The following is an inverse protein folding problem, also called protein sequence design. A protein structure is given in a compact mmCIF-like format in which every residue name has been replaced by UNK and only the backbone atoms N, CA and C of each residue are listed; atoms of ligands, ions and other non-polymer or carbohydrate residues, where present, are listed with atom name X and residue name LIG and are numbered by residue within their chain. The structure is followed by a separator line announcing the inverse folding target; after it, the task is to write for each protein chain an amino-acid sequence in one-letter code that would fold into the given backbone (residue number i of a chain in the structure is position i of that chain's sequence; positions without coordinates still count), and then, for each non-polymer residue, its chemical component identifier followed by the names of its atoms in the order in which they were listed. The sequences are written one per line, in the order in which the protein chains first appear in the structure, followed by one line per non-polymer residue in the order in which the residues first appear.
data_IF_994607416291
#
_entry.id   IF_994607416291
#
_cell.length_a   1.000
_cell.length_b   1.000
_cell.length_c   1.000
_cell.angle_alpha   90.00
_cell.angle_beta   90.00
_cell.angle_gamma   90.00
#
_symmetry.space_group_name_H-M   'P 1'
#
loop_
_entity.id
_entity.type
_entity.pdbx_description
1 polymer ?
#
# COMPACT_ATOMS: atom_id res chain seq x y z
N UNK A 1 -5.38 -3.89 -8.72
CA UNK A 1 -5.34 -3.30 -7.35
C UNK A 1 -5.27 -4.62 -6.75
N UNK A 2 -3.87 -4.88 -5.85
CA UNK A 2 -4.07 -6.33 -4.69
C UNK A 2 -3.90 -5.73 -3.38
N UNK A 3 -4.10 -6.66 -2.91
CA UNK A 3 -4.73 -6.10 -1.12
C UNK A 3 -3.37 -6.81 -0.58
N UNK A 4 -3.13 -6.89 0.58
CA UNK A 4 -1.76 -7.63 0.74
C UNK A 4 -1.86 -7.47 2.67
N UNK A 5 -2.38 -8.59 2.69
CA UNK A 5 -2.75 -8.77 4.49
C UNK A 5 -1.95 -9.83 4.92
N UNK A 6 -0.73 -10.83 4.18
CA UNK A 6 0.05 -11.30 5.19
C UNK A 6 1.67 -11.12 4.30
N UNK A 7 2.40 -12.01 5.25
CA UNK A 7 3.66 -11.81 4.50
C UNK A 7 3.83 -12.52 3.76
N UNK A 8 3.31 -13.92 3.37
CA UNK A 8 2.98 -14.74 2.00
C UNK A 8 2.47 -13.94 0.94
N UNK A 9 1.36 -12.87 1.08
CA UNK A 9 1.48 -11.90 -0.09
C UNK A 9 2.43 -11.29 -0.66
N UNK A 10 3.52 -10.20 0.26
CA UNK A 10 4.32 -9.42 -0.02
C UNK A 10 5.09 -10.94 -0.66
N UNK A 11 5.77 -11.95 -0.47
CA UNK A 11 6.63 -12.68 -1.38
C UNK A 11 6.15 -13.05 -2.29
N UNK A 12 4.61 -13.10 -2.95
CA UNK A 12 4.04 -13.62 -3.84
C UNK A 12 4.00 -12.26 -5.28
N UNK A 13 3.99 -10.88 -4.23
CA UNK A 13 3.98 -9.57 -4.96
C UNK A 13 5.23 -9.36 -5.69
N UNK A 14 6.54 -9.70 -4.89
CA UNK A 14 7.90 -9.89 -5.22
C UNK A 14 8.51 -10.77 -6.02
N UNK A 15 7.48 -12.09 -7.04
CA UNK A 15 7.59 -13.56 -7.67
C UNK A 15 6.46 -12.51 -8.61
N UNK A 16 5.65 -11.95 -8.56
CA UNK A 16 4.88 -12.05 -9.70
C UNK A 16 5.09 -10.88 -10.76
N UNK A 17 5.45 -10.29 -9.99
CA UNK A 17 5.55 -8.38 -10.52
C UNK A 17 7.31 -7.93 -11.00
N UNK A 18 7.64 -7.64 -11.89
CA UNK A 18 9.12 -6.63 -11.61
C UNK A 18 9.12 -5.71 -11.16
N UNK A 19 8.75 -5.49 -10.04
CA UNK A 19 8.53 -4.43 -9.55
C UNK A 19 10.23 -4.10 -8.65
N UNK A 20 10.16 -2.60 -8.24
CA UNK A 20 11.54 -1.93 -7.77
C UNK A 20 11.73 -2.81 -6.92
N UNK A 21 12.92 -2.96 -6.22
CA UNK A 21 13.89 -3.97 -5.14
C UNK A 21 13.39 -3.40 -3.40
N UNK A 22 13.34 -1.75 -3.95
CA UNK A 22 13.24 -0.85 -2.54
C UNK A 22 11.44 -0.87 -2.04
N UNK A 23 10.90 -0.64 -3.29
CA UNK A 23 9.32 -0.28 -3.32
C UNK A 23 8.85 -1.63 -2.59
N UNK A 24 9.44 -2.98 -2.93
CA UNK A 24 9.10 -4.10 -1.87
C UNK A 24 9.47 -4.14 -0.98
N UNK A 25 10.84 -3.91 -0.23
CA UNK A 25 11.49 -3.63 0.91
C UNK A 25 10.04 -2.72 1.68
N UNK A 26 9.73 -1.46 1.04
CA UNK A 26 9.34 -0.61 1.94
C UNK A 26 8.20 -0.75 2.51
N UNK A 27 7.38 -1.60 1.29
CA UNK A 27 5.84 -2.53 1.61
C UNK A 27 6.30 -3.45 2.57
N UNK A 28 7.22 -4.26 2.86
CA UNK A 28 7.34 -5.23 3.41
C UNK A 28 7.94 -4.30 5.12
N UNK A 29 8.69 -3.06 5.38
CA UNK A 29 9.24 -2.94 6.82
C UNK A 29 7.40 -1.95 7.14
N UNK A 30 6.96 -1.68 6.00
CA UNK A 30 5.52 -1.45 6.89
C UNK A 30 4.40 -2.29 7.29
N UNK A 31 4.55 -3.45 6.88
CA UNK A 31 4.30 -4.76 7.38
C UNK A 31 4.86 -5.45 8.36
N UNK A 32 5.74 -4.99 8.82
CA UNK A 32 7.05 -5.43 9.88
C UNK A 32 6.18 -4.83 10.82
N UNK A 33 6.39 -3.46 10.30
CA UNK A 33 6.18 -2.45 11.73
C UNK A 33 4.35 -2.47 12.07
N UNK A 34 3.52 -2.78 11.24
CA UNK A 34 2.09 -3.39 11.55
C UNK A 34 1.87 -4.59 12.31
N UNK A 35 2.83 -5.74 12.45
CA UNK A 35 3.16 -6.96 13.10
C UNK A 35 3.99 -6.46 14.32
N UNK A 36 4.44 -5.52 14.41
CA UNK A 36 5.32 -5.45 16.30
C UNK A 36 4.68 -4.95 16.42
N UNK A 37 3.26 -3.88 16.24
CA UNK A 37 2.45 -3.31 16.96
C UNK A 37 1.42 -4.45 17.49
N UNK A 38 1.10 -5.04 16.63
CA UNK A 38 -0.20 -5.79 16.95
C UNK A 38 -0.61 -7.13 16.85
N UNK A 39 1.27 -8.12 16.50
CA UNK A 39 1.46 -9.18 16.38
C UNK A 39 1.40 -10.67 17.50
N UNK A 40 0.72 -9.89 18.70
CA UNK A 40 1.26 -10.46 20.15
C UNK A 40 0.90 -11.75 19.73
N UNK A 41 1.75 -12.84 20.47
CA UNK A 41 2.00 -13.93 20.39
C UNK A 41 1.92 -14.95 18.60
N UNK A 42 1.88 -14.16 17.19
CA UNK A 42 2.19 -14.76 16.28
C UNK A 42 3.44 -14.55 15.77
N UNK A 43 3.75 -14.92 14.80
CA UNK A 43 4.91 -15.23 13.78
C UNK A 43 4.71 -14.44 12.67
N UNK A 44 6.40 -13.61 12.16
CA UNK A 44 5.70 -12.78 10.82
C UNK A 44 4.68 -13.91 9.72
N UNK A 45 5.17 -14.87 9.33
CA UNK A 45 4.66 -16.40 8.77
C UNK A 45 3.16 -16.70 8.46
N UNK A 46 2.32 -16.34 10.15
CA UNK A 46 1.09 -16.57 10.86
C UNK A 46 0.31 -15.48 11.40
N UNK A 47 0.79 -14.14 11.09
CA UNK A 47 0.00 -13.01 11.27
C UNK A 47 -0.46 -12.41 9.57
N UNK A 48 -1.80 -12.42 10.14
CA UNK A 48 -2.48 -11.68 8.95
C UNK A 48 -2.85 -9.72 9.54
N UNK A 49 -3.13 -8.74 8.82
CA UNK A 49 -3.06 -7.43 8.86
C UNK A 49 -4.97 -8.02 9.73
N UNK A 50 -5.49 -6.71 10.51
CA UNK A 50 -6.87 -6.98 10.69
C UNK A 50 -7.56 -6.58 9.36
N UNK A 51 -9.15 -7.28 8.96
CA UNK A 51 -9.69 -7.23 8.00
C UNK A 51 -10.27 -5.62 7.29
N UNK A 52 -9.54 -4.99 8.52
CA UNK A 52 -10.02 -2.78 8.49
C UNK A 52 -8.36 -2.60 8.14
N UNK A 53 -7.84 -2.81 8.50
CA UNK A 53 -6.19 -2.61 8.07
C UNK A 53 -5.39 -3.34 6.86
N UNK A 54 -5.56 -2.40 5.98
CA UNK A 54 -5.00 -3.13 5.08
C UNK A 54 -3.65 -2.23 4.21
N UNK A 55 -2.79 -2.86 3.90
CA UNK A 55 -2.26 -2.48 2.57
C UNK A 55 -2.27 -3.25 1.17
N UNK A 56 -2.03 -2.10 0.19
CA UNK A 56 -2.84 -2.01 -0.89
C UNK A 56 -1.78 -1.86 -2.19
N UNK A 57 -1.31 -2.17 -3.12
CA UNK A 57 -0.63 -2.19 -4.40
C UNK A 57 -1.92 -2.21 -5.50
N UNK A 58 -1.78 -0.77 -5.89
CA UNK A 58 -2.65 -0.61 -7.41
C UNK A 58 -1.39 -0.43 -8.29
N UNK A 59 -1.73 -1.28 -9.53
CA UNK A 59 -1.34 -1.04 -10.83
C UNK A 59 -2.00 -1.38 -12.07
N UNK A 60 -3.04 -0.99 -11.95
CA UNK A 60 -3.97 -0.89 -13.11
C UNK A 60 -4.67 0.54 -13.16
N UNK A 61 -4.89 0.94 -14.46
CA UNK A 61 -5.69 2.17 -14.91
C UNK A 61 -7.33 2.52 -13.87
N UNK A 62 -7.89 1.54 -14.01
CA UNK A 62 -9.16 1.28 -13.42
C UNK A 62 -9.15 1.27 -11.50
N UNK A 63 -8.06 1.33 -11.00
CA UNK A 63 -7.79 1.29 -9.75
C UNK A 63 -7.64 3.03 -9.24
N UNK A 64 -7.42 3.97 -10.11
CA UNK A 64 -7.83 5.08 -10.04
C UNK A 64 -9.15 5.33 -9.42
N UNK A 65 -10.35 4.76 -9.80
CA UNK A 65 -11.46 5.04 -9.52
C UNK A 65 -11.71 5.13 -8.15
N UNK A 66 -11.45 4.14 -7.48
CA UNK A 66 -10.93 3.53 -6.33
C UNK A 66 -10.41 4.78 -5.49
N UNK A 67 -9.46 4.54 -5.70
CA UNK A 67 -8.44 5.77 -5.07
C UNK A 67 -9.17 7.64 -5.30
N UNK A 68 -9.52 7.96 -6.18
CA UNK A 68 -10.79 8.48 -6.33
C UNK A 68 -11.82 8.97 -5.27
N UNK A 69 -12.55 7.73 -5.46
CA UNK A 69 -13.79 7.70 -4.32
C UNK A 69 -12.98 7.71 -2.95
N UNK A 70 -11.83 7.67 -2.58
CA UNK A 70 -11.57 7.66 -1.32
C UNK A 70 -10.32 9.12 -1.14
N UNK A 71 -10.74 10.20 -1.93
CA UNK A 71 -9.63 11.51 -1.98
C UNK A 71 -9.88 12.15 -0.77
N UNK A 72 -11.25 12.29 -0.12
CA UNK A 72 -11.52 13.09 1.24
C UNK A 72 -11.49 12.42 2.70
N UNK A 73 -10.75 11.15 2.40
CA UNK A 73 -10.17 10.37 3.71
C UNK A 73 -8.87 9.96 3.22
N UNK A 74 -8.30 10.97 1.89
CA UNK A 74 -6.17 10.72 2.54
C UNK A 74 -5.68 11.91 3.72
N UNK A 75 -5.15 10.96 4.36
CA UNK A 75 -4.73 11.45 5.75
C UNK A 75 -3.44 12.48 5.28
N UNK A 76 -2.62 11.67 4.13
CA UNK A 76 -1.09 11.35 3.90
C UNK A 76 -0.94 11.31 2.68
N UNK A 77 0.25 12.12 1.82
CA UNK A 77 0.74 11.45 0.60
C UNK A 77 1.91 11.36 0.64
N UNK A 78 2.79 10.49 0.29
CA UNK A 78 4.12 10.67 0.43
C UNK A 78 4.67 10.25 -1.07
N UNK A 79 5.42 11.48 -1.24
CA UNK A 79 5.87 10.90 -2.52
C UNK A 79 7.74 10.49 -2.88
N UNK A 80 7.73 9.57 -3.61
CA UNK A 80 9.34 8.95 -2.98
C UNK A 80 9.87 8.95 -4.60
N UNK A 81 10.88 8.23 -4.76
CA UNK A 81 11.83 8.24 -6.36
C UNK A 81 10.66 7.96 -7.10
N UNK A 82 10.34 6.93 -6.81
CA UNK A 82 9.77 6.26 -7.60
C UNK A 82 8.94 5.31 -7.72
N UNK A 83 7.55 5.78 -5.98
CA UNK A 83 6.62 5.56 -6.07
C UNK A 83 6.07 6.73 -5.41
N UNK A 84 4.49 6.22 -5.12
CA UNK A 84 3.64 7.16 -4.22
C UNK A 84 3.39 6.15 -2.96
N UNK A 85 3.11 6.86 -1.97
CA UNK A 85 2.26 6.17 -0.30
C UNK A 85 1.72 7.06 0.19
N UNK A 86 0.38 6.49 0.43
CA UNK A 86 -0.71 7.28 0.41
C UNK A 86 -1.56 6.58 2.07
N UNK A 87 -1.53 7.13 2.76
CA UNK A 87 -2.31 7.08 4.05
C UNK A 87 -4.03 7.40 4.07
N UNK A 88 -4.94 6.54 4.22
CA UNK A 88 -5.99 6.80 4.05
C UNK A 88 -7.09 6.62 5.50
N UNK A 89 -7.41 7.42 5.56
CA UNK A 89 -8.31 6.82 7.33
C UNK A 89 -9.83 6.33 6.84
N UNK A 90 -9.88 5.32 6.76
CA UNK A 90 -11.60 4.68 6.81
C UNK A 90 -12.02 3.94 7.80
N UNK A 91 -12.97 4.40 8.55
CA UNK A 91 -13.91 3.51 9.76
C UNK A 91 -12.88 3.68 11.06
N UNK A 92 -12.50 4.70 10.95
CA UNK A 92 -11.07 5.30 11.81
C UNK A 92 -10.04 3.84 11.92
N UNK A 93 -9.66 3.54 10.61
CA UNK A 93 -8.27 2.76 10.72
C UNK A 93 -7.86 2.96 9.61
N UNK A 94 -6.33 3.17 9.46
CA UNK A 94 -5.08 3.80 8.47
C UNK A 94 -5.37 2.07 7.93
N UNK A 95 -5.34 2.83 6.60
CA UNK A 95 -5.04 2.13 5.32
C UNK A 95 -3.72 2.66 4.21
N UNK A 96 -2.75 1.94 4.20
CA UNK A 96 -2.11 2.58 3.35
C UNK A 96 -1.85 2.12 1.41
N UNK A 97 -1.84 2.94 0.79
CA UNK A 97 -1.82 2.61 -0.38
C UNK A 97 -0.47 2.80 -1.22
N UNK A 98 0.12 1.85 -1.84
CA UNK A 98 1.41 2.27 -2.80
C UNK A 98 1.11 1.96 -4.07
N UNK A 99 1.66 2.83 -4.98
CA UNK A 99 1.76 2.27 -6.51
C UNK A 99 3.22 3.05 -6.76
N UNK A 100 3.69 2.71 -8.13
CA UNK A 100 5.04 3.07 -9.04
C UNK A 100 4.66 4.63 -9.54
N UNK A 101 5.45 5.24 -9.69
CA UNK A 101 5.04 6.44 -10.83
C UNK A 101 5.35 6.03 -12.14
N UNK A 102 4.14 6.56 -12.64
CA UNK A 102 4.00 6.26 -13.91
C UNK A 102 2.73 5.11 -13.98
N UNK A 103 2.25 4.74 -12.79
CA UNK A 103 1.09 4.10 -12.93
C UNK A 103 -0.42 4.98 -13.52
N UNK A 104 -0.75 6.25 -13.05
CA UNK A 104 -1.58 6.55 -13.65
C UNK A 104 -1.18 7.66 -14.14
N UNK A 105 -1.75 8.60 -15.06
CA UNK A 105 -1.60 9.64 -15.99
C UNK A 105 -1.12 10.60 -15.50
N UNK A 106 -0.36 11.92 -15.54
CA UNK A 106 0.53 12.13 -15.32
C UNK A 106 -0.43 13.62 -14.81
N UNK A 107 -1.11 14.02 -15.03
CA UNK A 107 -2.24 14.99 -14.47
C UNK A 107 -2.35 14.38 -13.08
N UNK A 108 -2.75 12.71 -12.67
CA UNK A 108 -3.39 12.54 -11.76
C UNK A 108 -2.21 12.86 -10.53
N UNK A 109 -1.02 12.21 -11.07
CA UNK A 109 0.21 12.01 -10.19
C UNK A 109 1.02 13.36 -9.61
N UNK A 110 0.33 14.83 -10.65
CA UNK A 110 0.93 15.70 -9.87
C UNK A 110 0.11 16.28 -9.47
N UNK A 111 -1.08 15.90 -9.59
CA UNK A 111 -2.46 16.42 -8.48
C UNK A 111 -2.03 15.97 -7.55
N UNK A 112 -1.42 14.44 -7.01
CA UNK A 112 -0.98 13.47 -6.01
C UNK A 112 -0.36 14.01 -5.16
N UNK A 113 0.86 14.85 -5.96
CA UNK A 113 2.17 15.40 -5.37
C UNK A 113 2.31 16.89 -5.22
N UNK A 114 0.61 17.55 -4.95
CA UNK A 114 0.47 19.57 -4.83
C UNK A 114 0.05 19.23 -3.54
#
# INVERSE_FOLDING_TARGET
MRRIQTFADIKALKQTENLPALYIEEIKQQFVGMFEAEGEGKTLDTFSLPTHACLYHLNESDDKHWLFGLIEQVEFIEVEKEYYRIGIMQDHQMNIVYFLKGTFTEIIETWLAN
#
